data_IF_984264244464
#
_entry.id   IF_984264244464
#
_cell.length_a   1.000
_cell.length_b   1.000
_cell.length_c   1.000
_cell.angle_alpha   90.00
_cell.angle_beta   90.00
_cell.angle_gamma   90.00
#
_symmetry.space_group_name_H-M   'P 1'
#
loop_
_entity.id
_entity.type
_entity.pdbx_description
1 polymer ?
#
# COMPACT_ATOMS: atom_id res chain seq x y z
N UNK A 1 -3.00 -15.37 19.98
CA UNK A 1 -1.82 -14.39 19.70
C UNK A 1 -2.46 -13.30 18.99
N UNK A 2 -2.62 -11.53 19.38
CA UNK A 2 -3.55 -10.48 19.01
C UNK A 2 -3.03 -10.46 17.79
N UNK A 3 -4.89 -10.42 17.45
CA UNK A 3 -4.91 -10.22 16.06
C UNK A 3 -4.62 -8.56 15.78
N UNK A 4 -3.63 -8.04 15.82
CA UNK A 4 -3.33 -6.56 15.36
C UNK A 4 -2.28 -7.03 14.49
N UNK A 5 -3.30 -7.08 12.82
CA UNK A 5 -2.58 -6.91 11.98
C UNK A 5 -1.58 -5.91 11.38
N UNK A 6 -0.01 -6.26 10.83
CA UNK A 6 0.51 -5.52 10.65
C UNK A 6 0.11 -3.89 10.03
N UNK A 7 0.93 -2.92 10.90
CA UNK A 7 1.15 -1.59 10.01
C UNK A 7 2.51 -1.38 9.38
N UNK A 8 2.84 -1.30 8.10
CA UNK A 8 3.48 -0.69 6.99
C UNK A 8 4.09 0.18 6.64
N UNK A 9 4.81 1.07 6.77
CA UNK A 9 5.16 2.12 5.99
C UNK A 9 6.08 2.39 4.79
N UNK A 10 6.23 2.88 3.83
CA UNK A 10 6.62 2.08 2.60
C UNK A 10 6.96 4.10 2.24
N UNK A 11 8.15 4.21 2.55
CA UNK A 11 8.98 5.57 2.04
C UNK A 11 9.44 5.72 0.82
N UNK A 12 8.88 6.88 -0.31
CA UNK A 12 8.97 6.94 -1.51
C UNK A 12 7.67 6.62 -2.52
N UNK A 13 6.48 6.12 -1.48
CA UNK A 13 5.33 6.00 -2.33
C UNK A 13 5.04 6.20 -3.75
N UNK A 14 5.44 7.29 -4.19
CA UNK A 14 5.27 7.77 -5.21
C UNK A 14 6.17 7.46 -6.19
N UNK A 15 6.70 5.77 -5.91
CA UNK A 15 7.40 4.97 -6.77
C UNK A 15 6.34 4.81 -7.81
N UNK A 16 7.30 4.50 -9.31
CA UNK A 16 6.31 3.78 -10.10
C UNK A 16 6.01 2.06 -9.82
N UNK A 17 7.02 1.47 -8.92
CA UNK A 17 6.68 0.35 -8.19
C UNK A 17 6.06 0.33 -7.48
N UNK A 18 5.67 0.72 -6.28
CA UNK A 18 4.48 1.04 -5.77
C UNK A 18 2.96 0.11 -5.64
N UNK A 19 2.33 0.51 -6.76
CA UNK A 19 1.38 -0.69 -7.67
C UNK A 19 2.00 -1.79 -7.40
N UNK A 20 2.81 -2.72 -7.87
CA UNK A 20 3.21 -4.18 -7.49
C UNK A 20 3.40 -4.96 -6.30
N UNK A 21 3.89 -3.82 -5.64
CA UNK A 21 3.95 -3.78 -4.15
C UNK A 21 2.82 -4.12 -3.51
N UNK A 22 2.01 -2.78 -3.66
CA UNK A 22 -0.01 -3.37 -2.98
C UNK A 22 0.00 -4.69 -3.63
N UNK A 23 0.21 -5.26 -5.23
CA UNK A 23 -0.65 -6.23 -5.58
C UNK A 23 0.32 -7.58 -4.81
N UNK A 24 1.37 -7.65 -4.20
CA UNK A 24 1.95 -8.56 -3.33
C UNK A 24 1.67 -8.78 -2.24
N UNK A 25 0.69 -7.66 -1.37
CA UNK A 25 0.28 -7.54 -0.19
C UNK A 25 -0.89 -8.27 -0.38
N UNK A 26 -1.95 -7.80 -1.39
CA UNK A 26 -2.84 -8.54 -1.69
C UNK A 26 -2.93 -9.89 -1.98
N UNK A 27 -2.30 -10.59 -2.73
CA UNK A 27 -2.14 -11.68 -3.13
C UNK A 27 -1.49 -12.55 -1.59
N UNK A 28 -0.64 -12.09 -1.22
CA UNK A 28 0.03 -12.52 0.03
C UNK A 28 -0.49 -12.33 1.31
N UNK A 29 -1.73 -11.76 1.83
CA UNK A 29 -2.34 -11.70 3.04
C UNK A 29 -2.67 -12.65 3.58
N UNK A 30 -3.23 -13.51 3.06
CA UNK A 30 -2.94 -14.91 4.35
C UNK A 30 -1.79 -15.40 4.67
N UNK A 31 -0.51 -15.07 4.22
CA UNK A 31 0.57 -15.45 4.75
C UNK A 31 1.26 -13.98 5.73
N UNK A 32 1.03 -12.83 4.81
CA UNK A 32 1.32 -11.78 5.92
C UNK A 32 -0.09 -10.70 5.90
N UNK A 33 -0.62 -10.73 7.18
CA UNK A 33 -2.43 -9.68 7.27
C UNK A 33 -1.36 -8.48 7.37
N UNK A 34 -1.83 -7.47 6.79
CA UNK A 34 -1.06 -6.63 6.59
C UNK A 34 -2.26 -5.87 6.38
N UNK A 35 -2.33 -4.65 8.07
CA UNK A 35 -3.62 -4.13 8.54
C UNK A 35 -4.02 -2.30 7.93
N UNK A 36 -2.51 -1.99 8.13
CA UNK A 36 -2.53 -0.58 7.54
C UNK A 36 -1.40 -0.06 7.31
N UNK A 37 -1.12 0.30 5.15
CA UNK A 37 -0.20 0.64 4.59
C UNK A 37 -0.62 2.43 4.61
N UNK A 38 0.97 3.08 4.89
CA UNK A 38 1.11 3.96 4.71
C UNK A 38 1.92 4.45 3.85
N UNK A 39 1.86 5.34 2.82
CA UNK A 39 2.69 5.50 1.47
C UNK A 39 3.31 7.14 1.80
N UNK A 40 4.48 7.38 1.61
CA UNK A 40 4.77 8.30 1.83
C UNK A 40 6.04 9.21 1.32
N UNK A 41 5.87 10.30 0.84
CA UNK A 41 7.10 10.80 0.12
C UNK A 41 7.31 12.35 0.42
N UNK A 42 8.30 12.86 -0.07
CA UNK A 42 8.39 14.27 -0.03
C UNK A 42 7.65 15.64 -0.40
N UNK A 43 7.65 16.56 -0.31
CA UNK A 43 6.26 17.55 -0.75
C UNK A 43 6.39 17.12 -2.37
N UNK A 44 7.73 17.29 -2.71
CA UNK A 44 8.01 17.42 -4.46
C UNK A 44 7.83 15.98 -5.20
N UNK A 45 7.44 14.95 -4.38
CA UNK A 45 6.67 13.85 -5.12
C UNK A 45 4.96 13.73 -4.67
N UNK A 46 4.95 14.73 -3.92
CA UNK A 46 3.22 14.39 -3.58
C UNK A 46 2.14 14.25 -4.79
N UNK A 47 2.52 15.00 -5.68
CA UNK A 47 1.69 14.45 -7.10
C UNK A 47 1.45 13.39 -7.54
N UNK A 48 3.02 12.45 -7.44
CA UNK A 48 2.95 11.15 -7.54
C UNK A 48 2.58 10.19 -7.07
N UNK A 49 2.36 10.96 -5.42
CA UNK A 49 2.11 9.94 -4.50
C UNK A 49 0.44 9.79 -4.45
N UNK A 50 -0.08 11.24 -4.98
CA UNK A 50 -1.53 10.91 -4.56
C UNK A 50 -2.15 10.13 -6.18
N UNK A 51 -1.21 10.75 -6.75
CA UNK A 51 -1.66 9.31 -7.99
C UNK A 51 -1.40 7.93 -7.93
N UNK A 52 -0.59 7.64 -7.53
CA UNK A 52 -0.21 6.17 -6.76
C UNK A 52 -0.98 5.72 -5.59
N UNK A 53 -1.15 6.95 -4.83
CA UNK A 53 -2.38 6.34 -3.69
C UNK A 53 -3.86 5.99 -4.14
N UNK A 54 -3.89 6.85 -4.87
CA UNK A 54 -5.70 6.30 -5.37
C UNK A 54 -5.38 5.24 -6.06
N UNK A 55 -4.67 4.91 -6.87
CA UNK A 55 -4.80 3.89 -7.68
C UNK A 55 -4.35 2.69 -6.51
N UNK A 56 -3.73 2.73 -5.77
CA UNK A 56 -4.03 1.57 -4.28
C UNK A 56 -4.84 1.33 -3.91
N UNK A 57 -5.10 2.38 -3.26
CA UNK A 57 -6.71 2.13 -3.06
C UNK A 57 -8.10 1.55 -3.76
N UNK A 58 -7.88 1.75 -5.14
CA UNK A 58 -9.09 1.26 -5.87
C UNK A 58 -8.55 -0.42 -6.12
N UNK A 59 -7.03 -0.87 -6.02
CA UNK A 59 -6.44 -2.31 -6.21
C UNK A 59 -7.16 -2.64 -5.01
N UNK A 60 -7.12 -2.48 -3.46
CA UNK A 60 -7.42 -3.10 -2.30
C UNK A 60 -8.83 -2.92 -2.76
N UNK A 61 -9.93 -1.90 -2.87
CA UNK A 61 -11.49 -2.15 -3.03
C UNK A 61 -11.43 -3.55 -4.00
N UNK A 62 -10.88 -3.65 -4.76
CA UNK A 62 -11.34 -4.23 -6.06
C UNK A 62 -11.41 -5.86 -5.72
N UNK A 63 -10.15 -6.03 -4.68
CA UNK A 63 -9.52 -7.41 -3.74
C UNK A 63 -10.32 -7.24 -3.29
N UNK A 64 -11.40 -7.51 -2.29
CA UNK A 64 -12.25 -7.64 -1.45
C UNK A 64 -11.38 -7.84 -0.15
N UNK A 65 -10.27 -7.91 -0.22
CA UNK A 65 -9.43 -7.95 1.13
C UNK A 65 -9.82 -7.10 2.01
#
# INVERSE_FOLDING_TARGET
>A
MSKKGLKIAVIGGGSSYTPELIEGFIKRYNELPVKNIYLMDIEEGKEKLEIVGNLARRMVKKSRC
#
